data_IF_208201460195
#
_entry.id   IF_208201460195
#
_cell.length_a   1.000
_cell.length_b   1.000
_cell.length_c   1.000
_cell.angle_alpha   90.00
_cell.angle_beta   90.00
_cell.angle_gamma   90.00
#
_symmetry.space_group_name_H-M   'P 1'
#
loop_
_entity.id
_entity.type
_entity.pdbx_description
1 polymer ?
#
# COMPACT_ATOMS: atom_id res chain seq x y z
N UNK A 1 -21.90 3.28 3.15
CA UNK A 1 -21.24 3.50 4.20
C UNK A 1 -21.32 5.19 4.78
N UNK A 2 -21.71 5.50 5.70
CA UNK A 2 -21.28 6.91 5.87
C UNK A 2 -20.07 6.48 6.53
N UNK A 3 -19.08 7.34 5.94
CA UNK A 3 -17.18 7.66 5.89
C UNK A 3 -16.88 8.38 7.35
N UNK A 4 -17.83 9.29 7.46
CA UNK A 4 -18.16 10.39 8.64
C UNK A 4 -18.06 9.25 9.91
N UNK A 5 -18.36 8.05 10.55
CA UNK A 5 -17.75 7.76 11.40
C UNK A 5 -17.13 6.95 11.87
N UNK A 6 -16.00 6.83 11.04
CA UNK A 6 -14.58 6.51 11.35
C UNK A 6 -13.99 7.27 12.11
N UNK A 7 -13.63 6.98 12.93
CA UNK A 7 -12.79 7.29 14.47
C UNK A 7 -11.27 7.15 14.26
N UNK A 8 -10.68 7.64 12.72
CA UNK A 8 -9.16 7.45 12.64
C UNK A 8 -9.00 8.17 11.69
N UNK A 9 -7.98 8.47 11.83
CA UNK A 9 -6.68 9.10 10.69
C UNK A 9 -7.11 8.26 9.47
N UNK A 10 -6.81 8.67 7.91
CA UNK A 10 -6.11 8.16 6.84
C UNK A 10 -4.65 8.64 6.42
N UNK A 11 -3.91 7.72 5.85
CA UNK A 11 -4.47 6.20 5.02
C UNK A 11 -3.85 4.84 5.57
N UNK A 12 -2.67 5.61 6.34
CA UNK A 12 -2.06 4.22 6.87
C UNK A 12 -0.57 4.34 7.00
N UNK A 13 0.17 2.90 7.42
CA UNK A 13 1.92 3.33 7.02
C UNK A 13 2.23 1.76 5.76
N UNK A 14 2.90 2.16 5.16
CA UNK A 14 3.31 1.29 3.91
C UNK A 14 5.17 0.93 4.37
N UNK A 15 5.44 -0.29 4.19
CA UNK A 15 6.39 -0.78 3.53
C UNK A 15 7.01 -1.10 2.79
N UNK A 16 8.32 -1.08 1.81
CA UNK A 16 8.46 -1.59 0.56
C UNK A 16 10.23 -1.59 0.53
N UNK A 17 10.43 -3.22 0.24
CA UNK A 17 11.95 -2.96 -0.86
C UNK A 17 11.67 -2.81 -2.28
N UNK A 18 12.11 -2.28 -3.17
CA UNK A 18 12.45 -1.52 -4.56
C UNK A 18 13.45 -1.48 -5.32
N UNK A 19 13.79 -1.11 -6.39
CA UNK A 19 14.71 -0.54 -7.49
C UNK A 19 14.53 0.75 -7.57
N UNK A 20 14.19 1.32 -7.20
CA UNK A 20 14.52 2.70 -8.26
C UNK A 20 15.72 3.41 -7.08
N UNK A 21 15.95 4.42 -7.25
CA UNK A 21 17.07 5.20 -6.65
C UNK A 21 16.53 4.86 -4.69
N UNK A 22 17.46 5.51 -3.77
CA UNK A 22 17.58 5.42 -2.50
C UNK A 22 16.96 6.34 -1.81
N UNK A 23 16.46 7.33 -2.68
CA UNK A 23 15.81 9.05 -2.13
C UNK A 23 14.72 9.26 -2.96
N UNK A 24 13.70 7.85 -3.73
CA UNK A 24 12.52 7.82 -4.13
C UNK A 24 11.67 7.35 -3.30
N UNK A 25 10.80 8.13 -3.44
CA UNK A 25 9.24 7.99 -2.39
C UNK A 25 8.02 8.06 -3.34
N UNK A 26 7.23 7.07 -3.16
CA UNK A 26 5.99 6.97 -3.82
C UNK A 26 4.81 8.15 -3.74
N UNK A 27 3.79 7.94 -4.22
CA UNK A 27 2.70 8.91 -4.36
C UNK A 27 2.54 9.01 -2.66
N UNK A 28 1.41 9.96 -2.53
CA UNK A 28 1.35 10.32 -0.76
C UNK A 28 -0.39 9.76 -1.03
N UNK A 29 -0.90 9.70 0.28
CA UNK A 29 -2.82 9.79 0.31
C UNK A 29 -2.43 8.08 0.20
N UNK A 30 -3.37 7.65 -0.86
CA UNK A 30 -4.01 6.14 -0.28
C UNK A 30 -2.94 4.95 -1.54
N UNK A 31 -2.14 5.85 -1.73
CA UNK A 31 -0.67 5.26 -1.99
C UNK A 31 0.61 4.62 -0.87
N UNK A 32 0.40 5.33 0.47
CA UNK A 32 0.97 5.27 1.57
C UNK A 32 2.71 5.56 1.24
N UNK A 33 2.97 6.21 -0.07
CA UNK A 33 4.35 6.63 -0.30
C UNK A 33 5.19 5.04 -0.87
N UNK A 34 4.41 4.01 -1.21
CA UNK A 34 4.41 2.99 -1.70
C UNK A 34 4.66 2.91 -3.64
N UNK A 35 3.16 3.69 -3.78
CA UNK A 35 2.86 3.16 -4.98
C UNK A 35 3.14 4.16 -5.75
N UNK A 36 3.77 3.51 -6.86
CA UNK A 36 4.23 4.76 -7.59
C UNK A 36 6.05 4.70 -7.35
N UNK A 37 6.49 3.44 -6.65
CA UNK A 37 8.08 3.23 -6.65
C UNK A 37 8.21 2.16 -7.77
N UNK A 38 9.38 1.69 -8.26
CA UNK A 38 9.79 1.25 -9.55
C UNK A 38 9.95 -0.31 -8.69
N UNK A 39 8.68 -1.30 -9.14
CA UNK A 39 9.27 -2.51 -9.05
C UNK A 39 9.76 -3.23 -7.15
N UNK A 40 8.61 -2.88 -6.67
CA UNK A 40 8.71 -2.85 -5.67
C UNK A 40 7.54 -4.41 -4.80
N UNK A 41 8.48 -4.29 -3.99
CA UNK A 41 7.80 -5.30 -2.71
C UNK A 41 6.95 -5.26 -1.21
N UNK A 42 6.68 -4.75 -0.88
CA UNK A 42 6.08 -4.33 0.01
C UNK A 42 4.84 -4.52 0.97
N UNK A 43 4.19 -4.39 1.56
CA UNK A 43 3.04 -4.34 2.51
C UNK A 43 2.75 -2.76 3.15
N UNK A 44 1.52 -3.08 3.28
CA UNK A 44 0.47 -1.86 3.66
C UNK A 44 -0.09 -2.30 4.87
N UNK A 45 0.20 -1.38 5.63
CA UNK A 45 -1.38 -1.56 7.03
C UNK A 45 -2.27 -0.25 6.82
N UNK A 46 -3.45 -0.07 5.99
CA UNK A 46 -4.44 0.76 5.49
C UNK A 46 -5.46 0.68 6.43
N UNK A 47 -5.86 2.34 6.53
CA UNK A 47 -6.68 2.55 7.50
C UNK A 47 -7.61 3.19 6.75
N UNK A 48 -7.53 3.47 5.71
CA UNK A 48 -8.57 4.33 5.34
C UNK A 48 -9.42 3.33 3.83
N UNK A 49 -10.57 3.09 3.53
CA UNK A 49 -10.94 2.48 2.26
C UNK A 49 -11.13 3.40 1.12
N UNK A 50 -10.48 2.62 0.30
CA UNK A 50 -10.65 3.86 -0.96
C UNK A 50 -11.06 2.91 -1.83
N UNK A 51 -12.44 3.70 -2.82
CA UNK A 51 -12.88 3.11 -3.88
C UNK A 51 -12.41 3.37 -5.60
N UNK A 52 -12.58 1.69 -5.87
CA UNK A 52 -12.08 1.68 -7.48
C UNK A 52 -12.37 3.25 -7.84
N UNK A 53 -11.66 3.88 -8.57
CA UNK A 53 -11.61 5.06 -9.96
C UNK A 53 -11.35 4.09 -10.97
N UNK A 54 -12.10 4.53 -11.83
CA UNK A 54 -11.75 4.09 -13.31
C UNK A 54 -11.57 5.33 -14.27
N UNK A 55 -10.14 5.64 -14.74
CA UNK A 55 -9.51 6.90 -14.94
C UNK A 55 -10.56 7.11 -16.12
N UNK A 56 -10.70 8.02 -16.64
CA UNK A 56 -11.62 8.71 -17.98
C UNK A 56 -10.21 7.95 -18.97
N UNK A 57 -9.54 7.26 -19.25
CA UNK A 57 -8.82 6.88 -20.67
C UNK A 57 -8.90 7.86 -21.69
N UNK A 58 -9.15 8.48 -22.36
CA UNK A 58 -9.61 9.05 -23.51
C UNK A 58 -8.87 8.62 -25.04
N UNK A 59 -7.54 7.88 -24.50
CA UNK A 59 -6.30 7.83 -25.45
C UNK A 59 -5.81 6.12 -25.18
N UNK A 60 -5.90 5.45 -26.56
CA UNK A 60 -5.30 4.13 -26.50
C UNK A 60 -3.82 4.32 -26.39
N UNK A 61 -3.76 3.45 -24.86
CA UNK A 61 -2.42 3.29 -24.03
C UNK A 61 -2.16 4.66 -23.44
N UNK A 62 -2.40 5.78 -22.86
CA UNK A 62 -2.76 6.28 -22.27
C UNK A 62 -3.43 5.44 -20.94
N UNK A 63 -2.47 5.60 -19.97
CA UNK A 63 -2.98 4.78 -18.95
C UNK A 63 -2.85 5.97 -17.76
N UNK A 64 -3.91 5.86 -16.76
CA UNK A 64 -3.93 6.62 -15.55
C UNK A 64 -3.59 8.06 -14.58
N UNK A 65 -5.27 8.45 -14.78
CA UNK A 65 -5.05 9.64 -14.21
C UNK A 65 -4.14 9.60 -12.95
N UNK A 66 -3.29 10.08 -12.75
CA UNK A 66 -2.85 10.41 -11.53
C UNK A 66 -3.79 11.08 -9.98
N UNK A 67 -4.78 11.72 -10.24
CA UNK A 67 -5.73 11.81 -9.10
C UNK A 67 -6.46 10.93 -8.85
N UNK A 68 -6.16 9.85 -9.05
CA UNK A 68 -6.65 8.48 -8.59
C UNK A 68 -5.86 8.09 -7.10
N UNK A 69 -6.65 8.90 -6.11
CA UNK A 69 -6.58 8.52 -4.72
C UNK A 69 -6.97 7.14 -4.21
N UNK A 70 -7.05 5.84 -5.50
CA UNK A 70 -7.11 4.82 -5.33
C UNK A 70 -6.00 3.62 -4.19
N UNK A 71 -5.05 4.46 -4.03
CA UNK A 71 -4.06 3.48 -3.50
C UNK A 71 -3.31 2.90 -4.36
N UNK A 72 -3.44 2.12 -4.39
CA UNK A 72 -2.38 0.99 -5.42
C UNK A 72 -3.51 0.53 -6.45
N UNK A 73 -2.50 1.55 -7.40
CA UNK A 73 -3.16 1.13 -9.00
C UNK A 73 -4.77 1.50 -8.86
N UNK A 74 -5.59 0.81 -9.87
CA UNK A 74 -7.09 0.68 -9.59
C UNK A 74 -8.19 -0.75 -9.28
N UNK A 75 -7.09 -1.05 -8.31
CA UNK A 75 -7.83 -2.12 -7.03
C UNK A 75 -8.91 -1.73 -6.30
N UNK A 76 -9.50 -1.50 -6.30
CA UNK A 76 -10.78 -0.89 -5.03
C UNK A 76 -9.92 -1.85 -3.69
N UNK A 77 -10.02 -0.81 -2.74
CA UNK A 77 -9.60 -1.96 -1.53
C UNK A 77 -10.84 -2.27 -0.84
N UNK A 78 -10.60 -3.81 -0.39
CA UNK A 78 -11.91 -4.76 0.27
C UNK A 78 -12.69 -4.04 0.57
N UNK A 79 -13.91 -4.98 0.40
CA UNK A 79 -14.87 -4.55 1.72
C UNK A 79 -14.64 -5.63 2.99
N UNK A 80 -13.94 -5.07 3.60
CA UNK A 80 -13.80 -5.56 5.00
C UNK A 80 -15.13 -5.04 6.11
N UNK A 81 -15.74 -5.73 6.88
CA UNK A 81 -16.38 -4.83 7.81
C UNK A 81 -15.68 -3.67 8.56
N UNK A 82 -14.90 -3.55 9.01
CA UNK A 82 -13.42 -2.62 9.70
C UNK A 82 -12.95 -2.26 8.16
N UNK A 83 -12.59 -1.58 7.69
CA UNK A 83 -11.87 -0.33 6.86
C UNK A 83 -10.40 -0.71 6.98
N UNK A 84 -9.83 -1.11 8.28
CA UNK A 84 -8.47 -1.30 8.29
C UNK A 84 -8.20 -2.52 8.20
N UNK A 85 -6.94 -2.77 7.59
CA UNK A 85 -6.69 -4.08 6.77
C UNK A 85 -4.84 -3.96 6.50
N UNK A 86 -4.31 -5.32 6.52
CA UNK A 86 -2.90 -5.35 6.08
C UNK A 86 -3.08 -5.69 4.77
N UNK A 87 -2.04 -5.90 3.97
CA UNK A 87 -2.06 -6.60 2.75
C UNK A 87 -0.62 -6.41 2.21
N UNK A 88 0.00 -7.04 1.21
CA UNK A 88 1.29 -7.35 0.53
C UNK A 88 0.72 -6.48 -0.50
N UNK A 89 1.53 -5.87 -1.14
CA UNK A 89 1.33 -4.56 -2.60
C UNK A 89 2.72 -4.94 -3.45
N UNK A 90 2.44 -5.02 -4.40
CA UNK A 90 3.74 -4.88 -5.43
C UNK A 90 3.47 -4.04 -6.44
N UNK A 91 4.38 -3.18 -7.04
CA UNK A 91 4.79 -2.42 -7.98
C UNK A 91 5.27 -3.24 -8.99
N UNK A 92 4.66 -2.90 -10.49
CA UNK A 92 5.22 -3.02 -11.68
C UNK A 92 6.33 -2.55 -11.88
N UNK A 93 7.75 -3.25 -12.74
CA UNK A 93 8.64 -2.77 -13.89
C UNK A 93 8.55 -2.40 -14.85
N UNK A 94 6.90 -1.52 -15.15
CA UNK A 94 6.53 -0.95 -16.21
C UNK A 94 5.77 0.42 -16.11
N UNK A 95 6.62 1.31 -16.75
CA UNK A 95 6.32 2.83 -16.77
C UNK A 95 4.87 3.18 -17.16
N UNK A 96 3.94 4.15 -16.27
CA UNK A 96 2.84 4.11 -16.25
C UNK A 96 2.81 5.48 -16.56
N UNK A 97 2.34 6.43 -18.13
CA UNK A 97 2.25 7.88 -18.21
C UNK A 97 1.47 8.36 -18.18
N UNK A 98 1.14 9.12 -17.40
CA UNK A 98 -0.19 9.92 -17.24
C UNK A 98 -0.72 11.17 -18.23
N UNK A 99 -1.55 10.77 -18.37
CA UNK A 99 -2.38 11.68 -19.71
C UNK A 99 -2.23 13.09 -19.91
N UNK A 100 -2.19 13.81 -18.67
CA UNK A 100 -1.76 15.03 -18.68
C UNK A 100 -0.13 15.42 -18.94
N UNK A 101 0.72 14.49 -19.11
CA UNK A 101 1.74 14.65 -19.10
C UNK A 101 2.39 14.72 -17.56
N UNK A 102 1.52 14.67 -16.58
CA UNK A 102 2.48 15.10 -15.26
C UNK A 102 2.97 13.39 -14.48
N UNK A 103 4.01 13.62 -13.80
CA UNK A 103 4.49 11.75 -13.31
C UNK A 103 4.34 12.10 -12.17
N UNK A 104 2.27 11.34 -12.22
CA UNK A 104 2.10 10.91 -11.05
C UNK A 104 2.54 9.60 -10.24
N UNK A 105 2.12 8.28 -10.69
CA UNK A 105 2.08 6.88 -10.26
C UNK A 105 3.54 6.86 -12.00
N UNK A 106 4.20 6.63 -11.26
CA UNK A 106 5.09 6.36 -12.48
C UNK A 106 5.51 4.50 -13.00
N UNK A 107 4.65 3.75 -11.62
CA UNK A 107 5.06 2.18 -11.42
C UNK A 107 3.22 1.77 -11.33
N UNK A 108 2.85 0.89 -12.01
CA UNK A 108 1.42 0.74 -11.78
C UNK A 108 1.72 -0.48 -10.37
N UNK A 109 0.88 -0.51 -9.51
CA UNK A 109 1.00 -0.60 -8.25
C UNK A 109 -0.54 -1.59 -8.12
N UNK A 110 0.04 -2.85 -6.87
CA UNK A 110 -1.68 -3.59 -7.04
C UNK A 110 -1.41 -4.69 -5.25
N UNK A 111 -2.23 -4.20 -4.95
CA UNK A 111 -3.06 -5.26 -3.49
C UNK A 111 -3.04 -6.99 -3.82
N UNK A 112 -2.21 -6.98 -3.41
CA UNK A 112 -2.24 -8.28 -3.22
C UNK A 112 -3.56 -8.75 -2.32
N UNK A 113 -4.73 -9.54 -2.95
CA UNK A 113 -6.24 -9.65 -2.18
C UNK A 113 -5.81 -10.98 -1.72
N UNK A 114 -5.22 -11.88 -1.86
CA UNK A 114 -5.20 -13.31 -1.60
C UNK A 114 -4.70 -12.80 0.09
N UNK A 115 -3.85 -11.51 0.17
CA UNK A 115 -2.81 -11.43 1.36
C UNK A 115 -3.62 -10.72 2.28
N UNK A 116 -4.85 -9.88 2.22
CA UNK A 116 -5.88 -9.58 3.11
C UNK A 116 -6.16 -9.66 4.37
N UNK A 117 -5.82 -9.33 5.07
CA UNK A 117 -6.46 -9.30 6.87
C UNK A 117 -6.91 -8.28 7.34
N UNK A 118 -8.11 -8.52 7.73
CA UNK A 118 -8.77 -7.05 8.11
C UNK A 118 -8.16 -7.06 9.98
N UNK A 119 -8.14 -6.04 10.14
CA UNK A 119 -8.21 -5.91 11.68
C UNK A 119 -9.38 -6.20 12.62
N UNK A 120 -9.13 -6.80 13.73
CA UNK A 120 -10.18 -6.94 14.54
C UNK A 120 -11.01 -5.68 15.00
N UNK A 121 -10.14 -4.57 15.54
CA UNK A 121 -10.64 -3.60 16.08
C UNK A 121 -10.12 -2.47 15.34
N UNK A 122 -10.62 -0.82 15.89
CA UNK A 122 -9.87 -0.05 15.28
C UNK A 122 -8.66 0.82 16.05
N UNK A 123 -7.49 0.37 15.74
CA UNK A 123 -6.32 0.75 16.27
C UNK A 123 -5.50 1.55 15.83
N UNK A 124 -6.38 3.09 15.35
CA UNK A 124 -5.91 4.12 15.78
C UNK A 124 -6.64 4.93 16.77
N UNK A 125 -6.22 4.34 17.76
CA UNK A 125 -6.52 4.46 19.39
C UNK A 125 -5.59 5.70 19.89
N UNK A 126 -4.18 6.23 19.32
CA UNK A 126 -3.66 7.06 20.02
C UNK A 126 -2.42 6.27 21.02
N UNK A 127 -2.55 4.91 20.99
CA UNK A 127 -1.12 4.05 21.37
C UNK A 127 -0.23 3.99 20.35
N UNK A 128 0.67 3.49 21.10
CA UNK A 128 2.00 2.68 19.85
C UNK A 128 1.51 0.97 20.05
N UNK A 129 1.89 0.51 18.76
CA UNK A 129 1.47 -0.67 18.26
C UNK A 129 2.78 -1.33 17.54
N UNK A 130 2.95 -2.39 18.08
CA UNK A 130 4.25 -2.84 17.36
C UNK A 130 4.24 -3.34 16.12
N UNK A 131 4.73 -2.91 14.82
CA UNK A 131 5.10 -3.60 13.88
C UNK A 131 6.07 -3.90 13.61
N UNK A 132 6.56 -5.09 13.03
CA UNK A 132 7.50 -5.77 13.13
C UNK A 132 7.77 -6.23 11.40
N UNK A 133 8.87 -6.09 10.60
CA UNK A 133 9.13 -6.27 9.61
C UNK A 133 10.54 -7.53 9.43
N UNK A 134 10.79 -8.26 9.10
CA UNK A 134 11.87 -9.60 8.88
C UNK A 134 11.61 -10.11 7.56
N UNK A 135 13.14 -10.13 7.81
CA UNK A 135 13.45 -11.05 6.09
C UNK A 135 14.47 -12.11 5.99
N UNK A 136 13.91 -13.58 6.20
CA UNK A 136 14.98 -14.17 5.90
C UNK A 136 15.66 -14.35 4.77
N UNK A 137 16.70 -14.21 4.35
CA UNK A 137 17.37 -14.35 3.41
C UNK A 137 17.76 -16.00 2.55
N UNK A 138 17.77 -16.80 3.41
CA UNK A 138 17.88 -18.12 2.84
C UNK A 138 16.56 -18.59 2.72
N UNK A 139 15.44 -18.79 2.97
CA UNK A 139 14.06 -18.82 3.15
C UNK A 139 13.46 -18.13 2.03
N UNK A 140 13.82 -16.76 1.89
CA UNK A 140 13.63 -15.44 1.17
C UNK A 140 11.55 -15.39 1.55
N UNK A 141 11.95 -15.38 2.92
CA UNK A 141 10.58 -15.24 3.52
C UNK A 141 10.44 -13.81 4.01
N UNK A 142 9.70 -12.80 2.93
CA UNK A 142 9.38 -11.74 4.16
C UNK A 142 7.41 -12.14 5.32
N UNK A 143 8.03 -11.35 6.35
CA UNK A 143 7.29 -11.73 7.49
C UNK A 143 6.99 -10.60 7.61
N UNK A 144 5.40 -9.90 8.52
CA UNK A 144 4.97 -8.78 8.48
C UNK A 144 4.18 -9.43 9.74
N UNK A 145 4.81 -8.58 11.16
CA UNK A 145 3.97 -8.57 12.39
C UNK A 145 3.46 -7.61 12.77
N UNK A 146 1.87 -7.92 13.14
CA UNK A 146 1.31 -6.04 13.53
C UNK A 146 0.78 -6.69 15.02
N UNK A 147 0.54 -6.28 16.09
CA UNK A 147 0.10 -6.68 17.04
C UNK A 147 -0.99 -5.45 17.55
N UNK A 148 -2.05 -6.07 17.30
CA UNK A 148 -3.43 -4.79 17.87
C UNK A 148 -3.85 -4.59 18.97
N UNK A 149 -4.24 -3.63 19.00
CA UNK A 149 -4.91 -3.18 20.27
C UNK A 149 -5.11 -4.00 21.16
N UNK A 150 -5.93 -4.96 20.67
CA UNK A 150 -6.40 -6.12 21.63
C UNK A 150 -5.52 -7.11 21.77
N UNK A 151 -4.28 -6.88 21.58
CA UNK A 151 -2.95 -7.77 21.38
C UNK A 151 -2.93 -9.02 21.15
N UNK A 152 -4.11 -8.95 19.97
CA UNK A 152 -3.96 -9.83 19.07
C UNK A 152 -2.42 -9.94 17.47
N UNK A 153 -2.03 -10.76 17.50
CA UNK A 153 -0.73 -10.63 16.53
C UNK A 153 -1.41 -11.21 15.43
N UNK A 154 -1.67 -10.44 14.15
CA UNK A 154 -1.33 -10.51 12.94
C UNK A 154 -0.47 -11.05 12.38
N UNK A 155 -0.56 -11.89 11.27
CA UNK A 155 0.79 -12.46 10.77
C UNK A 155 0.75 -12.47 9.16
N UNK A 156 1.72 -12.10 8.58
CA UNK A 156 1.84 -11.91 6.86
C UNK A 156 3.00 -12.34 6.41
N UNK A 157 2.91 -13.73 5.48
CA UNK A 157 4.28 -13.91 5.18
C UNK A 157 4.12 -14.30 3.23
N UNK A 158 4.90 -13.73 2.79
CA UNK A 158 5.17 -13.80 1.34
C UNK A 158 6.59 -14.39 1.16
N UNK A 159 6.32 -15.24 0.16
CA UNK A 159 7.86 -15.33 -0.61
C UNK A 159 8.39 -14.94 -1.72
N UNK A 160 9.84 -14.06 -1.23
CA UNK A 160 10.00 -13.21 -2.52
C UNK A 160 10.47 -14.04 -3.29
N UNK A 161 10.42 -13.81 -4.87
CA UNK A 161 11.32 -14.75 -6.07
C UNK A 161 12.96 -14.36 -5.62
N UNK A 162 13.55 -15.33 -6.40
CA UNK A 162 15.04 -15.71 -6.07
C UNK A 162 16.13 -14.99 -7.69
N UNK A 163 14.65 -14.10 -7.83
CA UNK A 163 15.32 -13.14 -9.24
C UNK A 163 14.92 -11.72 -8.87
N UNK A 164 14.29 -11.77 -7.42
CA UNK A 164 14.65 -10.07 -7.42
C UNK A 164 15.44 -9.69 -6.25
N UNK A 165 15.70 -8.39 -6.98
CA UNK A 165 17.14 -7.79 -6.28
C UNK A 165 16.30 -6.53 -5.62
N UNK A 166 16.43 -6.06 -4.64
CA UNK A 166 16.12 -4.94 -3.91
C UNK A 166 17.44 -4.02 -4.02
N UNK A 167 17.10 -2.54 -4.69
CA UNK A 167 18.06 -1.39 -4.38
C UNK A 167 17.71 -0.59 -3.01
N UNK A 168 16.65 -0.44 -3.12
CA UNK A 168 16.55 0.46 -1.64
C UNK A 168 15.31 -0.73 -0.50
N UNK A 169 14.89 0.57 0.79
CA UNK A 169 13.88 0.51 1.79
C UNK A 169 13.28 1.96 1.91
N UNK A 170 11.57 1.52 1.99
CA UNK A 170 11.05 2.79 2.30
C UNK A 170 10.27 2.09 3.63
N UNK A 171 9.94 2.95 4.45
CA UNK A 171 8.86 2.54 5.47
C UNK A 171 8.22 3.83 5.62
N UNK A 172 7.30 4.52 4.98
CA UNK A 172 6.26 5.75 4.83
C UNK A 172 4.76 5.47 5.82
N UNK A 173 4.62 6.93 5.79
CA UNK A 173 3.04 6.78 6.27
C UNK A 173 2.31 8.06 5.77
N UNK A 174 1.14 8.46 5.34
CA UNK A 174 0.53 8.93 4.69
C UNK A 174 -0.68 9.41 5.61
N UNK A 175 -1.27 10.59 4.74
CA UNK A 175 -2.32 11.70 5.74
C UNK A 175 -3.48 11.67 4.82
N UNK A 176 -4.37 11.36 4.78
CA UNK A 176 -5.17 12.37 3.35
C UNK A 176 -5.99 13.17 3.96
N UNK A 177 -7.35 13.57 3.84
CA UNK A 177 -8.25 14.47 3.81
C UNK A 177 -9.03 13.92 5.00
N UNK A 178 -8.91 12.93 5.48
CA UNK A 178 -9.68 12.77 7.06
C UNK A 178 -8.58 12.79 8.03
N UNK A 179 -9.03 13.08 9.08
CA UNK A 179 -7.89 13.97 10.03
C UNK A 179 -8.65 13.48 11.62
#
# INVERSE_FOLDING_TARGET
GDKTSYRGGADGIGFAFHNGNTTDVGNAGGNLGIGGLQNAIGFKLDTWHNDRFIPKATVPGAQVSSTDSNGFGWSQDPYTFNPQFGAFVTTDSKEITAIDGNPYQRWWATTDMSSVQELSSYDLDGHFHDFVVSYDGDSRLLTIKYTEATRNVLTWVKKVDSSYQAMAMIISASTGGAK
#
